data_IF_378040753921
#
_entry.id   IF_378040753921
#
_cell.length_a   1.000
_cell.length_b   1.000
_cell.length_c   1.000
_cell.angle_alpha   90.00
_cell.angle_beta   90.00
_cell.angle_gamma   90.00
#
_symmetry.space_group_name_H-M   'P 1'
#
loop_
_entity.id
_entity.type
_entity.pdbx_description
1 polymer ?
#
# COMPACT_ATOMS: atom_id res chain seq x y z
N UNK A 1 18.36 -1.58 -24.15
CA UNK A 1 19.04 -2.33 -22.86
C UNK A 1 19.01 -3.16 -22.13
N UNK A 2 19.65 -4.38 -22.30
CA UNK A 2 19.05 -5.60 -20.81
C UNK A 2 19.03 -5.17 -19.68
N UNK A 3 18.33 -4.67 -19.34
CA UNK A 3 17.95 -4.12 -17.73
C UNK A 3 19.19 -5.17 -16.73
N UNK A 4 19.21 -6.28 -17.04
CA UNK A 4 19.60 -6.97 -15.81
C UNK A 4 20.88 -7.56 -15.63
N UNK A 5 21.89 -6.53 -15.85
CA UNK A 5 23.42 -6.70 -15.76
C UNK A 5 23.88 -5.65 -14.84
N UNK A 6 23.05 -4.98 -14.09
CA UNK A 6 23.42 -3.97 -13.11
C UNK A 6 22.73 -3.93 -11.74
N UNK A 7 22.22 -5.61 -11.61
CA UNK A 7 21.86 -5.65 -10.39
C UNK A 7 21.98 -7.67 -10.09
N UNK A 8 22.43 -7.78 -8.81
CA UNK A 8 22.51 -9.23 -9.05
C UNK A 8 20.94 -9.87 -8.94
N UNK A 9 20.47 -11.06 -9.61
CA UNK A 9 19.53 -11.58 -9.40
C UNK A 9 19.70 -12.39 -8.63
N UNK A 10 17.60 -12.18 -8.10
CA UNK A 10 17.46 -13.10 -7.04
C UNK A 10 17.42 -14.56 -8.06
N UNK A 11 17.76 -15.41 -7.85
CA UNK A 11 18.14 -16.64 -7.97
C UNK A 11 17.62 -17.85 -6.79
N UNK A 12 16.73 -18.57 -7.57
CA UNK A 12 16.25 -19.88 -6.26
C UNK A 12 15.91 -20.69 -7.15
N UNK A 13 16.14 -22.13 -6.72
CA UNK A 13 16.14 -23.25 -7.27
C UNK A 13 14.77 -23.96 -6.73
N UNK A 14 14.37 -24.51 -7.87
CA UNK A 14 12.98 -25.79 -7.70
C UNK A 14 12.92 -25.54 -6.32
N UNK A 15 13.59 -26.51 -5.63
CA UNK A 15 13.74 -27.41 -4.74
C UNK A 15 13.43 -25.93 -3.45
N UNK A 16 14.30 -25.05 -3.88
CA UNK A 16 13.49 -23.64 -2.66
C UNK A 16 12.75 -23.00 -2.67
N UNK A 17 12.04 -23.28 -3.84
CA UNK A 17 10.60 -22.53 -3.93
C UNK A 17 9.85 -23.65 -3.34
N UNK A 18 9.27 -25.03 -3.79
CA UNK A 18 8.27 -25.83 -3.19
C UNK A 18 8.87 -25.80 -1.64
N UNK A 19 10.50 -25.72 -1.25
CA UNK A 19 10.40 -25.73 0.86
C UNK A 19 9.65 -24.51 1.32
N UNK A 20 9.64 -23.61 0.24
CA UNK A 20 9.24 -22.72 0.89
C UNK A 20 8.03 -22.51 0.81
N UNK A 21 6.89 -23.09 -0.26
CA UNK A 21 5.62 -23.43 0.13
C UNK A 21 5.25 -24.54 1.29
N UNK A 22 5.92 -25.53 1.43
CA UNK A 22 6.18 -26.15 2.61
C UNK A 22 6.06 -25.52 3.84
N UNK A 23 6.57 -24.63 3.91
CA UNK A 23 7.07 -24.00 5.23
C UNK A 23 5.53 -22.68 5.48
N UNK A 24 5.47 -22.36 4.08
CA UNK A 24 4.16 -21.41 4.63
C UNK A 24 2.70 -22.63 4.50
N UNK A 25 2.84 -23.51 4.53
CA UNK A 25 1.46 -24.81 4.75
C UNK A 25 0.83 -24.56 3.51
N UNK A 26 1.35 -24.19 2.44
CA UNK A 26 0.37 -24.09 1.43
C UNK A 26 -0.13 -25.31 0.17
N UNK A 27 -0.75 -25.93 0.39
CA UNK A 27 -1.29 -27.08 -0.57
C UNK A 27 -1.05 -26.79 -1.66
N UNK A 28 -0.21 -27.72 -2.56
CA UNK A 28 -0.10 -28.04 -3.87
C UNK A 28 -0.16 -29.12 -4.77
N UNK A 29 -0.18 -28.90 -6.17
CA UNK A 29 0.01 -30.07 -6.63
C UNK A 29 1.06 -29.57 -7.90
N UNK A 30 2.33 -30.81 -8.36
CA UNK A 30 3.01 -30.20 -9.54
C UNK A 30 2.95 -31.45 -10.83
N UNK A 31 3.01 -30.50 -11.72
CA UNK A 31 3.23 -31.27 -12.77
C UNK A 31 4.22 -30.84 -13.56
N UNK A 32 4.94 -31.90 -14.52
CA UNK A 32 5.87 -31.42 -15.48
C UNK A 32 7.56 -32.21 -14.95
N UNK A 33 8.46 -31.98 -15.71
CA UNK A 33 10.42 -32.53 -14.98
C UNK A 33 10.74 -31.12 -14.30
N UNK A 34 11.22 -31.50 -13.29
CA UNK A 34 12.23 -30.23 -12.17
C UNK A 34 13.71 -30.62 -13.26
N UNK A 35 13.67 -29.16 -13.44
CA UNK A 35 15.10 -28.78 -14.09
C UNK A 35 15.79 -28.22 -12.60
N UNK A 36 17.03 -29.04 -12.61
CA UNK A 36 18.52 -28.03 -11.89
C UNK A 36 18.58 -26.64 -12.51
N UNK A 37 17.70 -25.72 -13.10
CA UNK A 37 17.77 -24.59 -13.49
C UNK A 37 17.56 -23.13 -12.54
N UNK A 38 18.19 -22.79 -12.16
CA UNK A 38 17.73 -21.09 -11.63
C UNK A 38 16.67 -20.67 -11.99
N UNK A 39 15.81 -20.18 -11.33
CA UNK A 39 14.42 -19.13 -11.47
C UNK A 39 14.40 -17.72 -10.64
N UNK A 40 13.48 -16.88 -11.09
CA UNK A 40 13.99 -15.43 -10.93
C UNK A 40 11.89 -15.10 -11.05
N UNK A 41 11.89 -14.67 -9.96
CA UNK A 41 10.38 -14.04 -10.39
C UNK A 41 9.71 -12.97 -11.53
N UNK A 42 9.07 -12.83 -11.88
CA UNK A 42 8.85 -12.21 -13.29
C UNK A 42 8.29 -12.06 -13.43
N UNK A 43 7.50 -11.14 -14.61
CA UNK A 43 5.72 -10.52 -14.93
C UNK A 43 5.99 -11.00 -16.59
N UNK A 44 4.64 -11.52 -16.34
CA UNK A 44 4.20 -11.87 -17.79
C UNK A 44 4.25 -10.88 -18.90
N UNK A 45 4.15 -9.66 -18.36
CA UNK A 45 4.67 -8.37 -19.33
C UNK A 45 6.32 -8.27 -20.34
N UNK A 46 6.91 -8.90 -19.75
CA UNK A 46 8.52 -9.56 -19.87
C UNK A 46 8.86 -10.89 -19.64
N UNK A 47 8.16 -11.83 -20.73
CA UNK A 47 8.51 -13.13 -20.30
C UNK A 47 10.20 -13.48 -20.78
N UNK A 48 10.56 -14.30 -20.12
CA UNK A 48 12.11 -14.52 -20.30
C UNK A 48 11.76 -16.26 -19.69
N UNK A 49 12.96 -17.07 -20.29
CA UNK A 49 13.15 -18.44 -19.88
C UNK A 49 13.78 -18.40 -18.36
N UNK A 50 13.49 -19.47 -17.54
CA UNK A 50 14.35 -19.66 -15.87
C UNK A 50 13.14 -18.34 -15.38
N UNK A 51 11.87 -18.12 -15.70
CA UNK A 51 10.90 -17.12 -14.93
C UNK A 51 9.63 -18.19 -13.88
N UNK A 52 9.68 -17.22 -12.68
CA UNK A 52 8.40 -18.10 -11.85
C UNK A 52 7.34 -16.91 -12.42
N UNK A 53 6.32 -17.32 -12.61
CA UNK A 53 5.03 -17.16 -13.18
C UNK A 53 3.75 -17.36 -12.48
N UNK A 54 2.89 -16.16 -12.36
CA UNK A 54 1.48 -16.89 -11.84
C UNK A 54 0.59 -16.55 -12.76
N UNK A 55 -0.61 -17.61 -13.27
CA UNK A 55 -1.95 -17.32 -14.08
C UNK A 55 -3.10 -17.42 -13.11
N UNK A 56 -3.71 -16.70 -13.34
CA UNK A 56 -5.12 -16.99 -12.49
C UNK A 56 -5.97 -16.76 -13.60
N UNK A 57 -7.38 -17.82 -13.48
CA UNK A 57 -8.34 -17.90 -14.57
C UNK A 57 -8.33 -18.54 -15.65
N UNK A 58 -8.57 -18.84 -16.68
CA UNK A 58 -9.15 -19.68 -17.51
C UNK A 58 -7.98 -18.47 -19.35
N UNK A 59 -6.51 -18.35 -18.79
CA UNK A 59 -5.66 -17.67 -19.71
C UNK A 59 -4.78 -19.22 -20.53
N UNK A 60 -4.63 -18.81 -21.58
CA UNK A 60 -3.42 -19.33 -22.28
C UNK A 60 -2.05 -18.63 -21.98
N UNK A 61 -1.39 -19.94 -21.95
CA UNK A 61 0.00 -19.81 -21.38
C UNK A 61 1.13 -18.70 -22.58
N UNK A 62 1.61 -18.48 -22.32
CA UNK A 62 2.45 -17.50 -23.71
C UNK A 62 3.29 -19.03 -23.91
N UNK A 63 3.67 -18.97 -25.41
CA UNK A 63 4.67 -20.11 -25.96
C UNK A 63 6.14 -19.59 -25.39
N UNK A 64 6.34 -18.35 -25.04
CA UNK A 64 8.00 -17.92 -24.41
C UNK A 64 8.26 -18.41 -23.12
N UNK A 65 7.58 -18.83 -22.23
CA UNK A 65 7.39 -19.58 -21.03
C UNK A 65 8.14 -21.02 -20.88
N UNK A 66 8.91 -21.07 -21.81
CA UNK A 66 9.78 -22.84 -21.54
C UNK A 66 11.00 -22.61 -20.49
N UNK A 67 11.03 -23.68 -20.07
CA UNK A 67 11.83 -24.16 -18.85
C UNK A 67 11.72 -22.93 -17.65
N UNK A 68 10.13 -22.43 -17.25
CA UNK A 68 10.05 -21.64 -16.52
C UNK A 68 9.02 -22.79 -15.80
N UNK A 69 8.91 -22.01 -14.37
CA UNK A 69 7.56 -22.52 -13.13
C UNK A 69 6.46 -21.59 -13.54
N UNK A 70 5.71 -22.37 -13.76
CA UNK A 70 4.16 -21.43 -13.57
C UNK A 70 3.04 -22.07 -12.11
N UNK A 71 2.81 -21.42 -11.91
CA UNK A 71 1.57 -21.31 -10.74
C UNK A 71 0.15 -20.89 -11.18
N UNK A 72 -0.60 -21.80 -10.91
CA UNK A 72 -1.89 -21.85 -11.60
C UNK A 72 -3.00 -22.54 -11.16
N UNK A 73 -4.04 -22.07 -11.44
CA UNK A 73 -5.93 -22.72 -10.52
C UNK A 73 -5.94 -23.86 -11.14
N UNK A 74 -5.22 -24.81 -12.10
CA UNK A 74 -5.79 -25.69 -13.17
C UNK A 74 -6.73 -25.19 -13.82
N UNK A 75 -7.16 -24.06 -14.11
CA UNK A 75 -7.46 -23.84 -15.02
C UNK A 75 -7.37 -23.41 -16.46
N UNK A 76 -5.81 -22.99 -16.36
CA UNK A 76 -5.11 -22.56 -17.52
C UNK A 76 -4.36 -23.62 -18.67
N UNK A 77 -4.69 -23.11 -19.70
CA UNK A 77 -4.78 -24.43 -20.86
C UNK A 77 -2.79 -24.20 -21.05
N UNK A 78 -2.52 -25.64 -20.85
CA UNK A 78 -0.90 -25.79 -20.92
C UNK A 78 -0.70 -26.60 -22.38
N UNK A 79 -0.42 -25.77 -23.36
CA UNK A 79 -0.57 -26.35 -25.10
C UNK A 79 1.43 -26.98 -25.15
N UNK A 80 2.12 -26.53 -24.19
CA UNK A 80 3.77 -26.95 -24.09
C UNK A 80 3.99 -27.43 -22.78
N UNK A 81 3.57 -28.37 -22.10
CA UNK A 81 3.11 -28.87 -20.53
C UNK A 81 4.86 -29.51 -20.35
N UNK A 82 5.39 -30.17 -21.25
CA UNK A 82 6.41 -30.98 -21.29
C UNK A 82 7.94 -29.89 -21.20
N UNK A 83 7.76 -29.23 -21.31
CA UNK A 83 9.06 -27.69 -21.42
C UNK A 83 8.84 -26.70 -19.61
N UNK A 84 7.75 -26.79 -19.08
CA UNK A 84 7.54 -25.94 -18.10
C UNK A 84 6.71 -27.19 -16.75
N UNK A 85 7.73 -26.59 -15.74
CA UNK A 85 7.45 -26.84 -14.18
C UNK A 85 5.89 -26.19 -13.45
N UNK A 86 5.16 -27.10 -13.35
CA UNK A 86 3.87 -26.58 -12.92
C UNK A 86 3.29 -26.68 -11.83
N UNK A 87 2.59 -25.76 -10.53
CA UNK A 87 2.46 -25.87 -9.71
C UNK A 87 1.02 -24.95 -9.44
N UNK A 88 0.56 -26.20 -9.35
CA UNK A 88 -1.34 -26.14 -8.95
C UNK A 88 -1.67 -25.81 -7.79
N UNK A 89 -2.52 -24.56 -7.89
CA UNK A 89 -2.81 -24.09 -5.71
C UNK A 89 -4.21 -23.30 -6.46
N UNK A 90 -4.83 -23.20 -5.13
CA UNK A 90 -6.43 -22.73 -5.21
C UNK A 90 -6.14 -21.29 -5.35
N UNK A 91 -5.34 -20.21 -5.54
CA UNK A 91 -5.50 -18.81 -5.26
C UNK A 91 -3.70 -18.82 -5.74
N UNK A 92 -3.38 -18.92 -6.88
CA UNK A 92 -2.15 -18.26 -7.35
C UNK A 92 -1.65 -16.96 -7.05
N UNK A 93 -2.33 -15.90 -7.71
CA UNK A 93 -2.14 -14.58 -7.07
C UNK A 93 -1.47 -14.72 -5.66
N UNK A 94 -2.39 -14.72 -4.59
CA UNK A 94 -2.02 -14.90 -3.61
C UNK A 94 -0.73 -15.82 -3.55
N UNK A 95 -0.72 -16.49 -3.77
CA UNK A 95 0.71 -18.35 -3.29
C UNK A 95 2.01 -17.60 -3.90
N UNK A 96 2.11 -16.60 -5.35
CA UNK A 96 2.93 -15.99 -5.93
C UNK A 96 3.59 -14.87 -4.78
N UNK A 97 2.75 -13.99 -4.22
CA UNK A 97 2.57 -13.10 -3.27
C UNK A 97 3.46 -13.54 -2.12
N UNK A 98 3.14 -14.65 -1.77
CA UNK A 98 4.13 -14.80 -0.38
C UNK A 98 5.38 -15.59 -0.41
N UNK A 99 5.04 -16.45 -1.86
CA UNK A 99 6.35 -16.88 -1.93
C UNK A 99 7.49 -15.86 -2.07
N UNK A 100 7.06 -14.75 -2.82
CA UNK A 100 8.08 -13.55 -3.16
C UNK A 100 8.09 -12.94 -2.14
N UNK A 101 6.75 -12.53 -0.81
CA UNK A 101 7.81 -12.21 0.29
C UNK A 101 8.32 -13.18 1.56
N UNK A 102 8.37 -13.97 1.23
CA UNK A 102 9.54 -15.45 2.24
C UNK A 102 10.38 -15.26 1.57
N UNK A 103 10.49 -15.73 -0.08
CA UNK A 103 12.06 -16.00 -0.82
C UNK A 103 12.64 -14.74 -1.36
N UNK A 104 12.01 -13.46 -1.76
CA UNK A 104 12.42 -12.28 -2.39
C UNK A 104 12.31 -11.24 -1.56
N UNK A 105 11.93 -11.29 -0.34
CA UNK A 105 11.87 -9.94 -0.27
C UNK A 105 12.82 -9.53 1.15
N UNK A 106 13.63 -9.05 0.97
CA UNK A 106 14.80 -9.01 2.21
C UNK A 106 14.21 -8.18 2.84
N UNK A 107 13.77 -8.63 4.09
CA UNK A 107 13.69 -8.63 5.26
C UNK A 107 14.86 -7.73 5.86
N UNK A 108 14.96 -6.20 5.75
CA UNK A 108 15.85 -5.19 6.22
C UNK A 108 15.59 -5.03 7.70
N UNK A 109 17.10 -6.12 8.15
CA UNK A 109 17.30 -5.97 9.64
C UNK A 109 17.78 -4.54 10.43
N UNK A 110 17.73 -3.57 9.35
CA UNK A 110 17.66 -2.27 10.11
C UNK A 110 17.24 -1.78 10.64
N UNK A 111 17.92 -1.12 11.94
CA UNK A 111 17.39 -0.61 13.32
C UNK A 111 18.30 0.25 14.12
N UNK A 112 17.59 1.23 14.85
CA UNK A 112 18.62 2.46 15.94
C UNK A 112 18.45 3.99 14.58
N UNK A 113 18.84 4.80 15.11
CA UNK A 113 18.91 6.18 14.84
C UNK A 113 20.19 6.44 13.64
N UNK A 114 19.95 6.41 12.53
CA UNK A 114 20.96 6.82 11.50
C UNK A 114 21.76 8.06 11.94
N UNK A 115 23.20 8.30 11.89
CA UNK A 115 23.81 9.28 12.45
C UNK A 115 23.63 10.60 12.09
N UNK A 116 23.03 10.59 10.90
CA UNK A 116 22.62 12.16 10.11
C UNK A 116 21.50 12.50 10.14
N UNK A 117 20.82 11.37 10.72
CA UNK A 117 18.93 11.97 11.71
C UNK A 117 19.37 12.97 12.84
N UNK A 118 18.05 14.05 12.60
CA UNK A 118 17.70 14.82 14.08
C UNK A 118 16.52 14.57 14.71
N UNK A 119 17.08 14.12 15.79
CA UNK A 119 16.06 13.61 16.66
C UNK A 119 15.86 14.65 17.96
N UNK A 120 14.51 15.12 18.13
CA UNK A 120 14.17 15.51 19.38
C UNK A 120 14.68 15.13 20.61
N UNK A 121 15.26 15.30 21.84
CA UNK A 121 15.49 14.49 22.89
C UNK A 121 14.40 14.03 23.50
N UNK A 122 13.28 14.99 23.45
CA UNK A 122 12.00 14.52 23.79
C UNK A 122 11.13 13.33 23.12
N UNK A 123 11.76 13.14 21.80
CA UNK A 123 10.85 11.69 20.91
C UNK A 123 10.99 10.69 21.87
N UNK A 124 10.28 9.79 21.77
CA UNK A 124 9.84 8.57 22.45
C UNK A 124 10.13 7.66 20.79
N UNK A 125 11.37 6.84 21.07
CA UNK A 125 11.49 5.97 19.67
C UNK A 125 11.84 4.42 20.29
N UNK A 126 11.21 3.58 19.84
CA UNK A 126 11.11 2.05 20.06
C UNK A 126 12.77 1.69 19.83
N UNK A 127 13.59 1.01 20.53
CA UNK A 127 15.11 0.35 20.26
C UNK A 127 14.92 -0.14 18.59
N UNK A 128 13.65 -1.62 18.32
CA UNK A 128 13.83 -2.11 16.88
C UNK A 128 13.15 -0.79 15.93
N UNK A 129 12.89 0.13 16.34
CA UNK A 129 12.55 1.23 15.04
C UNK A 129 13.86 1.59 14.38
N UNK A 130 13.69 1.94 13.25
CA UNK A 130 14.46 2.36 11.95
C UNK A 130 14.18 3.67 11.90
N UNK A 131 15.25 4.59 11.63
CA UNK A 131 15.33 6.25 11.35
C UNK A 131 16.16 6.31 10.75
N UNK A 132 15.98 6.57 9.25
CA UNK A 132 16.59 6.49 8.39
C UNK A 132 17.70 7.80 8.14
N UNK A 133 18.87 8.17 6.89
CA UNK A 133 19.66 9.10 6.76
C UNK A 133 18.43 10.55 6.69
N UNK A 134 18.93 11.28 7.28
CA UNK A 134 18.05 13.32 7.41
C UNK A 134 16.67 12.95 7.65
N UNK A 135 16.24 12.18 8.46
CA UNK A 135 15.16 12.19 8.98
C UNK A 135 14.94 13.80 10.01
N UNK A 136 14.19 14.05 10.03
CA UNK A 136 14.15 15.34 11.42
C UNK A 136 12.60 14.82 12.01
N UNK A 137 12.40 14.11 13.45
CA UNK A 137 11.58 13.55 14.27
C UNK A 137 11.40 14.78 15.03
N UNK A 138 10.52 15.40 15.31
CA UNK A 138 10.30 16.58 16.34
C UNK A 138 9.54 15.32 18.13
N UNK A 139 9.19 15.88 18.91
CA UNK A 139 8.48 15.59 20.20
C UNK A 139 7.04 14.11 19.28
N UNK A 140 7.26 12.94 19.56
CA UNK A 140 6.55 12.14 18.43
C UNK A 140 6.98 11.05 19.33
N UNK A 141 5.82 10.07 19.02
CA UNK A 141 6.23 8.38 19.39
C UNK A 141 6.38 7.85 18.50
N UNK A 142 7.08 6.76 18.87
CA UNK A 142 7.38 5.92 17.35
C UNK A 142 7.77 4.53 17.52
N UNK A 143 6.75 3.34 17.41
CA UNK A 143 6.28 2.42 18.12
C UNK A 143 7.62 1.36 17.51
N UNK A 144 6.90 -0.03 17.76
CA UNK A 144 8.27 -0.92 17.79
C UNK A 144 8.30 -1.38 15.92
N UNK A 145 9.71 -1.64 15.68
CA UNK A 145 9.67 -2.29 14.01
C UNK A 145 8.94 -1.66 13.03
N UNK A 146 8.88 0.26 14.04
CA UNK A 146 8.60 1.21 12.48
C UNK A 146 9.66 1.44 11.74
N UNK A 147 9.61 1.69 10.74
CA UNK A 147 10.71 2.21 9.91
C UNK A 147 10.78 3.65 8.87
N UNK A 148 11.80 4.80 9.13
CA UNK A 148 11.33 5.52 8.53
C UNK A 148 12.43 5.53 7.19
N UNK A 149 12.43 5.97 6.23
CA UNK A 149 13.14 6.11 5.05
C UNK A 149 13.69 7.76 5.15
N UNK A 150 14.96 7.29 4.10
CA UNK A 150 15.60 9.05 4.34
C UNK A 150 14.43 10.39 4.02
N UNK A 151 14.62 11.24 4.69
CA UNK A 151 14.16 13.11 4.48
C UNK A 151 13.03 12.75 5.18
N UNK A 152 12.14 11.26 5.84
CA UNK A 152 11.20 11.65 6.78
C UNK A 152 10.81 12.55 7.58
N UNK A 153 9.63 13.60 7.55
CA UNK A 153 9.71 14.32 8.38
C UNK A 153 8.75 14.19 9.31
N UNK A 154 8.71 13.87 10.85
CA UNK A 154 7.84 13.44 11.48
C UNK A 154 7.84 14.90 12.51
N UNK A 155 6.58 16.01 12.70
CA UNK A 155 5.88 16.97 13.79
C UNK A 155 5.62 16.35 14.65
N UNK A 156 5.76 17.16 16.15
CA UNK A 156 5.89 17.04 17.30
C UNK A 156 4.13 16.65 17.03
N UNK A 157 3.41 16.18 18.34
CA UNK A 157 2.81 15.36 18.74
C UNK A 157 1.80 14.51 17.63
N UNK A 158 2.96 13.64 16.85
CA UNK A 158 2.58 12.58 15.75
C UNK A 158 2.60 10.91 16.63
N UNK A 159 1.95 10.13 16.47
CA UNK A 159 2.25 8.91 17.31
C UNK A 159 1.80 8.37 16.14
N UNK A 160 3.03 7.09 15.72
CA UNK A 160 3.05 5.95 14.80
C UNK A 160 3.00 4.93 15.78
N UNK A 161 2.18 3.96 15.25
CA UNK A 161 2.05 2.63 16.10
C UNK A 161 2.94 1.61 15.49
N UNK A 162 3.16 0.18 15.48
CA UNK A 162 4.15 -0.90 15.62
C UNK A 162 4.09 -1.35 14.01
N UNK A 163 4.84 -1.82 13.66
CA UNK A 163 5.28 -2.01 12.33
C UNK A 163 5.04 -1.37 11.11
N UNK A 164 4.92 -0.14 11.29
CA UNK A 164 4.71 0.38 10.32
C UNK A 164 5.81 1.42 9.31
N UNK A 165 5.81 0.93 7.97
CA UNK A 165 6.72 2.31 6.94
C UNK A 165 6.60 3.10 6.46
N UNK A 166 7.21 3.92 6.55
CA UNK A 166 7.00 5.18 5.64
C UNK A 166 8.60 5.65 4.92
N UNK A 167 7.74 5.87 3.58
CA UNK A 167 8.97 6.30 2.41
C UNK A 167 9.35 7.55 2.94
N UNK A 168 10.27 7.46 1.91
CA UNK A 168 11.30 9.01 1.80
C UNK A 168 10.30 10.17 1.37
N UNK A 169 10.54 11.15 2.04
CA UNK A 169 10.35 12.83 1.72
C UNK A 169 8.19 12.98 2.05
N UNK A 170 8.16 12.00 2.40
CA UNK A 170 7.12 12.28 3.38
C UNK A 170 7.27 13.00 4.82
N UNK A 171 5.82 13.91 5.17
CA UNK A 171 5.14 14.62 6.06
C UNK A 171 4.48 14.32 6.80
N UNK A 172 4.38 14.13 8.19
CA UNK A 172 3.40 13.50 9.07
C UNK A 172 3.40 14.97 9.90
N UNK A 173 2.09 15.26 10.25
CA UNK A 173 1.67 16.59 11.45
C UNK A 173 1.81 17.85 10.82
N UNK A 174 1.80 17.76 9.58
CA UNK A 174 1.92 18.82 8.76
C UNK A 174 1.13 20.62 9.15
N UNK A 175 1.40 21.44 9.01
CA UNK A 175 0.52 22.53 9.51
C UNK A 175 -0.57 23.03 8.92
N UNK A 176 -1.39 22.58 9.13
CA UNK A 176 -2.46 23.21 8.58
C UNK A 176 -3.14 24.35 8.17
N UNK A 177 -3.82 25.29 7.18
CA UNK A 177 -4.14 26.08 6.78
C UNK A 177 -5.49 26.60 7.43
N UNK A 178 -6.18 26.93 8.14
CA UNK A 178 -7.25 27.74 8.74
C UNK A 178 -7.00 29.19 8.58
N UNK A 179 -7.67 29.65 8.62
CA UNK A 179 -7.56 31.16 8.96
C UNK A 179 -9.19 32.21 8.44
N UNK A 180 -9.18 33.17 9.07
CA UNK A 180 -10.48 34.19 8.99
C UNK A 180 -9.79 35.48 9.06
N UNK A 181 -10.80 36.46 8.51
CA UNK A 181 -10.70 37.91 8.07
C UNK A 181 -10.76 38.11 9.44
N UNK A 182 -9.87 39.29 10.34
CA UNK A 182 -9.88 40.63 11.54
C UNK A 182 -10.56 41.72 10.50
N UNK A 183 -11.82 41.73 10.73
CA UNK A 183 -12.51 43.05 9.73
C UNK A 183 -12.38 44.20 10.50
N UNK A 184 -12.19 44.57 11.68
CA UNK A 184 -11.49 46.02 12.24
C UNK A 184 -10.51 45.95 11.79
N UNK A 185 -9.70 44.63 11.99
CA UNK A 185 -7.82 45.63 11.67
C UNK A 185 -7.91 45.25 10.59
N UNK A 186 -8.78 44.42 9.85
CA UNK A 186 -8.15 44.02 7.94
C UNK A 186 -7.16 43.34 7.49
N UNK A 187 -6.90 42.20 8.53
CA UNK A 187 -6.00 41.35 8.67
C UNK A 187 -6.32 39.86 8.26
N UNK A 188 -5.46 39.04 8.00
CA UNK A 188 -5.73 37.73 7.73
C UNK A 188 -5.44 36.58 9.62
N UNK A 189 -5.84 36.54 10.22
CA UNK A 189 -6.08 35.70 10.88
C UNK A 189 -5.67 34.33 11.15
N UNK A 190 -4.51 33.33 11.21
CA UNK A 190 -4.36 32.18 11.39
C UNK A 190 -4.54 31.80 12.60
N UNK A 191 -5.39 29.73 12.47
CA UNK A 191 -5.59 29.45 13.16
C UNK A 191 -4.28 28.34 13.72
N UNK A 192 -3.75 28.66 14.74
CA UNK A 192 -2.63 27.72 14.94
C UNK A 192 -3.27 25.99 14.63
N UNK A 193 -2.35 25.34 14.52
CA UNK A 193 -2.64 24.39 14.29
C UNK A 193 -2.12 23.30 15.37
N UNK A 194 -2.74 22.90 16.65
CA UNK A 194 -2.23 22.41 17.65
C UNK A 194 -2.64 21.05 18.08
N UNK A 195 -3.52 20.41 16.99
CA UNK A 195 -3.87 19.22 17.36
C UNK A 195 -2.86 18.04 16.71
N UNK A 196 -3.05 16.46 17.15
CA UNK A 196 -2.74 15.53 16.34
C UNK A 196 -2.45 14.72 15.84
N UNK A 197 -1.59 13.69 14.73
CA UNK A 197 -1.68 13.06 14.11
C UNK A 197 -1.33 11.18 14.61
N UNK A 198 -1.88 10.65 14.32
CA UNK A 198 -1.85 9.30 14.69
C UNK A 198 -1.67 8.28 13.86
N UNK A 199 -1.12 7.52 13.50
CA UNK A 199 -1.12 6.23 12.54
C UNK A 199 -1.13 5.04 13.43
N UNK A 200 -2.08 4.30 13.01
CA UNK A 200 -1.92 3.07 13.05
C UNK A 200 -0.94 1.63 12.77
N UNK A 201 -1.09 0.74 13.29
CA UNK A 201 0.01 0.08 13.56
C UNK A 201 -0.24 -0.93 12.00
N UNK A 202 1.14 -1.82 11.30
CA UNK A 202 0.82 -2.29 10.03
C UNK A 202 0.53 -1.51 8.67
N UNK A 203 1.09 0.16 8.45
CA UNK A 203 0.36 1.22 7.86
C UNK A 203 1.77 0.90 6.80
N UNK A 204 1.54 1.61 5.71
CA UNK A 204 2.20 1.79 4.69
C UNK A 204 2.25 2.95 3.97
N UNK A 205 3.28 3.94 3.95
CA UNK A 205 3.18 5.58 3.21
C UNK A 205 4.16 5.06 2.06
N UNK A 206 3.76 5.46 1.05
CA UNK A 206 4.68 5.67 -0.38
C UNK A 206 5.35 7.20 0.27
N UNK A 207 6.05 7.22 -0.78
CA UNK A 207 6.69 8.68 -1.16
C UNK A 207 6.16 9.80 -1.46
N UNK A 208 6.40 11.11 -0.60
CA UNK A 208 6.05 12.04 -0.85
C UNK A 208 4.48 12.38 -0.38
N UNK A 209 4.07 11.81 0.99
CA UNK A 209 2.83 11.77 1.14
C UNK A 209 2.76 12.51 2.37
N UNK A 210 1.91 13.64 2.55
CA UNK A 210 1.49 14.37 3.76
C UNK A 210 0.58 14.38 4.31
N UNK A 211 0.58 14.50 5.36
CA UNK A 211 -0.73 14.03 6.63
C UNK A 211 -0.62 15.11 7.64
N UNK A 212 -1.68 16.39 7.60
CA UNK A 212 -1.62 17.51 8.30
C UNK A 212 -2.45 16.89 9.28
N UNK A 213 -1.99 17.71 11.04
CA UNK A 213 -2.11 17.38 12.05
C UNK A 213 -3.88 17.62 11.73
N UNK A 214 -4.25 17.49 13.39
CA UNK A 214 -5.75 18.11 13.69
C UNK A 214 -5.57 19.73 13.89
N UNK A 215 -6.65 20.15 13.67
CA UNK A 215 -6.48 21.86 14.14
C UNK A 215 -6.18 22.09 15.57
N UNK A 216 -7.28 21.27 16.67
CA UNK A 216 -7.68 22.11 17.84
C UNK A 216 -7.11 20.60 19.12
N UNK A 217 -8.53 20.45 19.58
CA UNK A 217 -8.24 18.54 20.45
C UNK A 217 -9.22 17.63 19.39
N UNK A 218 -8.74 17.61 18.30
CA UNK A 218 -8.90 16.93 17.12
C UNK A 218 -7.22 16.22 16.50
N UNK A 219 -7.44 14.77 15.71
CA UNK A 219 -6.12 14.00 15.20
C UNK A 219 -7.05 13.89 14.39
N UNK A 220 -5.62 13.56 13.20
CA UNK A 220 -5.73 13.11 11.60
C UNK A 220 -5.38 11.65 12.00
N UNK A 221 -6.06 10.79 11.77
CA UNK A 221 -6.05 9.39 11.99
C UNK A 221 -6.23 8.53 10.80
N UNK A 222 -5.10 7.51 10.59
CA UNK A 222 -4.97 6.71 9.56
C UNK A 222 -5.25 5.13 10.36
N UNK A 223 -5.88 4.50 10.09
CA UNK A 223 -6.61 3.09 10.31
C UNK A 223 -5.09 2.21 10.45
N UNK A 224 -5.27 1.27 10.99
CA UNK A 224 -4.40 0.36 11.10
C UNK A 224 -4.58 -0.56 9.65
N UNK A 225 -3.26 -1.38 9.18
CA UNK A 225 -2.97 -2.01 7.53
C UNK A 225 -3.39 -1.19 6.60
N UNK A 226 -3.71 -0.06 6.45
CA UNK A 226 -3.88 0.94 5.45
C UNK A 226 -2.73 1.29 4.90
N UNK A 227 -2.73 1.17 3.15
CA UNK A 227 -1.87 1.18 2.05
C UNK A 227 -2.06 2.62 1.50
N UNK A 228 -0.98 3.86 1.84
CA UNK A 228 -1.27 4.87 1.01
C UNK A 228 0.06 5.04 -0.11
N UNK A 229 -0.38 4.78 -1.48
CA UNK A 229 0.57 4.80 -2.49
C UNK A 229 0.80 7.15 -2.45
N UNK A 230 1.82 6.50 -2.95
CA UNK A 230 2.76 8.06 -3.68
C UNK A 230 2.31 9.09 -4.04
N UNK A 231 2.73 10.32 -3.37
CA UNK A 231 1.96 11.72 -3.75
C UNK A 231 0.82 12.12 -3.06
N UNK A 232 -0.02 10.96 -1.72
CA UNK A 232 -1.43 11.29 -1.56
C UNK A 232 -1.36 12.20 -0.25
N UNK A 233 -2.51 13.25 -0.38
CA UNK A 233 -2.37 14.28 0.82
C UNK A 233 -3.58 13.94 1.43
N UNK A 234 -3.45 14.41 2.94
CA UNK A 234 -4.53 13.81 4.46
C UNK A 234 -4.78 14.87 4.46
N UNK A 235 -6.02 15.77 4.68
CA UNK A 235 -6.45 16.95 5.24
C UNK A 235 -6.51 16.92 6.78
N UNK A 236 -6.47 18.16 7.88
CA UNK A 236 -6.51 18.02 8.81
C UNK A 236 -7.98 17.66 9.68
N UNK A 237 -7.69 16.51 10.61
CA UNK A 237 -9.10 16.41 11.18
C UNK A 237 -9.24 15.07 10.73
N UNK A 238 -8.94 14.31 8.83
CA UNK A 238 -9.83 13.48 8.42
C UNK A 238 -9.36 11.87 9.14
N UNK A 239 -10.08 10.83 9.50
CA UNK A 239 -9.94 10.23 9.82
C UNK A 239 -10.39 8.80 8.59
N UNK A 240 -9.23 8.04 8.36
CA UNK A 240 -9.46 6.72 7.90
C UNK A 240 -9.80 5.49 8.54
N UNK A 241 -10.61 4.58 8.30
CA UNK A 241 -10.96 3.52 8.83
C UNK A 241 -9.59 2.21 8.45
N UNK A 242 -9.99 1.26 9.03
CA UNK A 242 -8.85 0.09 8.69
C UNK A 242 -8.64 -0.51 7.24
N UNK A 243 -7.25 -0.70 7.04
CA UNK A 243 -7.17 -1.36 5.37
C UNK A 243 -7.31 -0.55 4.46
N UNK A 244 -7.39 0.79 4.40
CA UNK A 244 -7.94 1.46 3.45
C UNK A 244 -7.02 1.15 2.20
N UNK A 245 -7.35 1.57 0.63
CA UNK A 245 -6.08 1.29 0.12
C UNK A 245 -6.26 3.39 -0.71
N UNK A 246 -5.18 3.70 -0.61
CA UNK A 246 -4.59 5.01 -1.49
C UNK A 246 -3.95 4.22 -2.22
N UNK A 247 -4.31 4.84 -3.68
CA UNK A 247 -3.32 4.48 -5.45
C UNK A 247 -2.94 6.32 -5.37
N UNK A 248 -1.94 6.38 -6.29
CA UNK A 248 -1.07 7.23 -6.32
C UNK A 248 -2.32 8.84 -6.23
N UNK A 249 -1.77 10.21 -5.95
CA UNK A 249 -2.09 11.25 -5.99
C UNK A 249 -3.26 11.14 -5.64
N UNK A 250 -3.84 10.22 -4.38
CA UNK A 250 -5.66 10.73 -3.83
C UNK A 250 -5.01 12.00 -2.78
N UNK A 251 -6.26 13.02 -3.14
CA UNK A 251 -6.36 14.11 -2.18
C UNK A 251 -7.89 14.01 -1.11
N UNK A 252 -7.37 13.89 -0.18
CA UNK A 252 -8.73 14.43 0.87
C UNK A 252 -8.64 15.57 1.83
N UNK A 253 -9.83 16.33 1.82
CA UNK A 253 -9.73 17.40 2.46
C UNK A 253 -9.87 17.33 4.23
N UNK A 254 -10.17 18.26 4.68
CA UNK A 254 -10.15 18.42 6.03
C UNK A 254 -11.56 17.80 6.46
N UNK A 255 -11.20 17.02 7.43
CA UNK A 255 -12.41 16.50 8.24
C UNK A 255 -13.30 15.30 7.50
N UNK A 256 -12.94 14.75 6.65
CA UNK A 256 -13.05 13.23 5.80
C UNK A 256 -13.06 12.69 6.64
N UNK A 257 -14.28 11.29 6.62
CA UNK A 257 -14.60 10.33 7.42
C UNK A 257 -14.46 9.48 6.23
N UNK A 258 -13.46 8.29 6.22
CA UNK A 258 -13.34 6.89 5.28
C UNK A 258 -13.55 5.46 5.92
N UNK A 259 -15.12 5.10 5.95
CA UNK A 259 -14.88 3.41 6.52
C UNK A 259 -13.76 2.86 6.35
N UNK A 260 -13.97 1.26 7.09
CA UNK A 260 -12.73 0.61 6.83
C UNK A 260 -12.97 -0.36 5.53
N UNK A 261 -11.87 -0.39 4.65
CA UNK A 261 -11.71 -1.25 3.40
C UNK A 261 -11.63 -0.60 2.11
N UNK A 262 -11.99 1.07 2.21
CA UNK A 262 -12.24 1.97 1.31
C UNK A 262 -10.77 2.36 0.32
N UNK A 263 -11.58 1.88 -0.95
CA UNK A 263 -10.19 1.86 -1.97
C UNK A 263 -10.32 2.94 -2.92
N UNK A 264 -9.57 3.93 -2.58
CA UNK A 264 -9.28 4.93 -3.36
C UNK A 264 -8.31 5.01 -4.78
N UNK A 265 -9.26 5.50 -5.62
CA UNK A 265 -8.51 5.48 -7.07
C UNK A 265 -7.90 6.60 -7.28
N UNK A 266 -6.61 6.18 -8.14
CA UNK A 266 -5.72 7.17 -8.38
C UNK A 266 -6.30 8.80 -9.05
N UNK A 267 -5.76 9.81 -8.10
CA UNK A 267 -6.12 11.16 -8.94
C UNK A 267 -7.38 10.91 -8.09
N UNK A 268 -8.24 10.51 -7.19
CA UNK A 268 -9.53 10.86 -6.34
C UNK A 268 -9.50 12.45 -5.64
N UNK A 269 -10.45 13.04 -5.44
CA UNK A 269 -10.26 13.96 -4.87
C UNK A 269 -11.73 13.49 -4.15
N UNK A 270 -11.42 14.12 -2.35
CA UNK A 270 -12.98 14.19 -1.43
C UNK A 270 -12.90 15.38 -1.15
N UNK A 271 -14.17 16.39 -0.97
CA UNK A 271 -14.59 17.49 -0.57
C UNK A 271 -14.56 17.35 1.12
N UNK A 272 -13.85 18.57 1.75
CA UNK A 272 -14.24 18.62 3.25
C UNK A 272 -15.86 17.72 3.91
N UNK A 273 -15.43 17.76 5.22
CA UNK A 273 -16.10 17.02 6.08
C UNK A 273 -17.40 15.88 4.87
N UNK A 274 -17.05 15.05 4.15
CA UNK A 274 -17.82 14.47 3.67
C UNK A 274 -17.54 12.71 4.34
N UNK A 275 -18.21 12.13 4.34
CA UNK A 275 -18.50 10.79 5.02
C UNK A 275 -18.85 10.07 4.00
N UNK A 276 -17.57 8.73 4.10
CA UNK A 276 -17.78 7.40 3.42
C UNK A 276 -17.93 6.32 3.67
N UNK A 277 -18.96 5.41 3.97
CA UNK A 277 -18.82 3.78 4.57
C UNK A 277 -17.85 2.82 4.14
N UNK A 278 -18.33 2.00 4.49
CA UNK A 278 -17.06 0.82 4.61
C UNK A 278 -16.89 0.25 3.28
N UNK A 279 -15.83 -0.45 2.60
CA UNK A 279 -15.78 -1.59 1.62
C UNK A 279 -16.24 -0.63 0.06
N UNK A 280 -16.18 1.07 0.49
CA UNK A 280 -16.43 1.43 -1.01
C UNK A 280 -15.46 1.73 -1.89
N UNK A 281 -15.83 1.75 -2.93
CA UNK A 281 -14.47 2.47 -4.42
C UNK A 281 -15.07 3.58 -4.55
N UNK A 282 -13.80 4.45 -4.87
CA UNK A 282 -14.00 5.85 -5.55
C UNK A 282 -13.44 5.68 -6.59
N UNK A 283 -13.33 5.46 -7.92
CA UNK A 283 -12.92 5.57 -9.37
C UNK A 283 -11.77 6.62 -9.20
N UNK A 284 -11.13 6.15 -10.06
CA UNK A 284 -9.76 7.12 -10.82
C UNK A 284 -10.26 8.23 -11.31
N UNK A 285 -9.31 9.76 -10.68
CA UNK A 285 -9.99 10.75 -11.27
C UNK A 285 -11.49 11.53 -10.78
N UNK A 286 -12.32 10.74 -9.40
CA UNK A 286 -13.35 10.85 -9.29
C UNK A 286 -13.16 12.45 -8.20
N UNK A 287 -14.02 13.04 -8.25
CA UNK A 287 -14.61 13.95 -7.16
C UNK A 287 -15.87 14.10 -6.56
N UNK A 288 -15.27 13.48 -4.72
CA UNK A 288 -16.51 13.08 -3.98
C UNK A 288 -16.97 14.79 -3.67
N UNK A 289 -17.86 14.97 -3.49
CA UNK A 289 -18.58 16.15 -3.06
C UNK A 289 -19.94 15.79 -2.23
N UNK A 290 -21.10 14.71 -1.69
CA UNK A 290 -21.86 14.30 -0.99
C UNK A 290 -21.16 13.04 -0.23
N UNK A 291 -21.92 12.80 0.95
CA UNK A 291 -21.81 11.58 1.53
C UNK A 291 -22.01 10.67 0.99
N UNK A 292 -21.84 9.05 1.61
CA UNK A 292 -21.85 7.95 1.27
C UNK A 292 -22.43 7.15 2.17
N UNK A 293 -23.73 6.56 2.86
CA UNK A 293 -23.55 5.80 4.33
C UNK A 293 -24.22 4.44 3.72
N UNK A 294 -24.26 3.97 2.58
CA UNK A 294 -23.67 2.68 1.90
C UNK A 294 -22.45 2.03 1.62
N UNK A 295 -22.44 1.05 2.58
CA UNK A 295 -21.22 0.47 2.24
C UNK A 295 -21.07 -0.61 0.67
N UNK A 296 -19.80 -1.11 0.31
CA UNK A 296 -19.89 -1.74 -1.24
C UNK A 296 -20.18 -0.91 -2.13
N UNK A 297 -20.45 0.20 -2.55
CA UNK A 297 -20.61 1.45 -3.27
C UNK A 297 -19.62 1.66 -4.36
N UNK A 298 -20.17 1.92 -5.39
CA UNK A 298 -18.68 2.53 -6.65
C UNK A 298 -18.76 4.34 -6.63
N UNK A 299 -18.07 4.68 -6.45
CA UNK A 299 -18.69 6.25 -6.58
C UNK A 299 -17.17 6.61 -7.37
N UNK A 300 -18.15 7.24 -8.76
CA UNK A 300 -17.42 7.69 -10.39
C UNK A 300 -18.08 9.33 -10.44
N UNK A 301 -16.96 9.72 -11.09
CA UNK A 301 -17.35 11.30 -11.91
C UNK A 301 -16.83 12.32 -11.29
N UNK A 302 -17.54 13.57 -11.85
CA UNK A 302 -16.98 14.66 -11.59
C UNK A 302 -18.07 15.96 -11.98
N UNK A 303 -19.56 16.15 -10.52
CA UNK A 303 -19.17 15.59 -9.46
C UNK A 303 -19.08 13.65 -9.47
N UNK A 304 -18.51 13.14 -8.37
CA UNK A 304 -18.53 11.79 -8.36
C UNK A 304 -20.33 11.32 -7.97
N UNK A 305 -20.77 10.51 -8.68
CA UNK A 305 -22.09 9.72 -8.64
C UNK A 305 -22.25 8.27 -7.54
N UNK A 306 -23.11 7.98 -7.01
CA UNK A 306 -22.77 6.45 -6.49
C UNK A 306 -23.26 5.95 -7.18
N UNK A 307 -23.11 4.32 -7.56
CA UNK A 307 -23.33 2.94 -8.42
C UNK A 307 -23.37 1.70 -7.42
N UNK A 308 -24.12 1.31 -7.91
CA UNK A 308 -23.88 -0.84 -7.18
C UNK A 308 -22.23 -0.91 -8.02
N UNK A 309 -21.93 -1.67 -7.35
CA UNK A 309 -20.50 -2.42 -7.90
C UNK A 309 -21.34 -3.74 -8.62
N UNK A 310 -20.91 -3.84 -10.04
CA UNK A 310 -21.58 -5.10 -11.10
C UNK A 310 -20.34 -5.94 -10.60
N UNK A 311 -21.00 -7.03 -9.79
CA UNK A 311 -20.37 -8.78 -9.59
C UNK A 311 -19.70 -9.45 -10.52
N UNK A 312 -20.41 -8.86 -12.06
CA UNK A 312 -20.11 -9.41 -12.75
C UNK A 312 -18.75 -8.93 -13.85
N UNK A 313 -18.41 -7.42 -13.72
CA UNK A 313 -17.40 -6.62 -13.67
C UNK A 313 -16.19 -6.28 -12.73
N UNK A 314 -15.21 -6.81 -13.16
CA UNK A 314 -14.12 -6.91 -12.33
C UNK A 314 -13.68 -5.48 -12.09
N UNK A 315 -13.70 -5.26 -11.41
CA UNK A 315 -12.74 -3.67 -11.68
C UNK A 315 -11.31 -3.73 -11.97
N UNK A 316 -10.51 -3.43 -12.59
CA UNK A 316 -8.95 -3.70 -12.54
C UNK A 316 -8.15 -2.94 -11.26
N UNK A 317 -7.35 -3.33 -11.10
CA UNK A 317 -6.63 -2.61 -10.08
C UNK A 317 -7.09 -2.61 -8.44
N UNK A 318 -8.43 -3.10 -8.33
CA UNK A 318 -9.15 -3.09 -7.27
C UNK A 318 -9.18 -4.49 -6.50
N UNK A 319 -8.80 -4.53 -5.19
CA UNK A 319 -8.86 -6.26 -4.59
C UNK A 319 -10.25 -7.04 -4.68
N UNK A 320 -9.83 -8.21 -5.55
CA UNK A 320 -11.20 -9.27 -5.69
C UNK A 320 -12.04 -8.64 -4.55
N UNK A 321 -11.91 -9.10 -3.14
CA UNK A 321 -13.17 -8.85 -2.03
C UNK A 321 -14.02 -7.89 -1.79
N UNK A 322 -13.55 -6.73 -2.75
CA UNK A 322 -14.53 -5.58 -2.46
C UNK A 322 -15.47 -5.36 -3.72
N UNK A 323 -14.72 -6.30 -4.42
CA UNK A 323 -15.80 -6.41 -6.19
C UNK A 323 -17.18 -7.60 -6.17
N UNK A 324 -17.38 -8.85 -5.56
CA UNK A 324 -17.51 -9.84 -5.38
C UNK A 324 -18.37 -9.73 -4.15
N UNK A 325 -19.48 -10.54 -3.78
CA UNK A 325 -20.71 -10.16 -3.00
C UNK A 325 -19.99 -11.55 -2.24
N UNK A 326 -19.92 -11.95 -1.19
CA UNK A 326 -19.35 -13.10 -0.56
C UNK A 326 -20.20 -14.02 -0.49
#
# INVERSE_FOLDING_TARGET
MKTNEFFSKNEFSCTRILSALDKLGIEYKTTGKLNDVKFEFMSLMNVEQGGVYYLAGAKVMPDSIANSIVIHDGLAVCDNAESIFQIVVSEPQLVFYRLMQELAYQKSDIFGVHPTAIVSPAATIHDSAYIGPYCIVEEAFIGKNVKLHSHVVVRDRVYIDDDTCIESHSTLGATGVAWVWDQVNRVRVKQPQIGYTYIGKNVFLGTDVTIVRGSVNESTTVGAGSVIAHGSKIGHGARLGAECHFANNVSIAGNVVLGDRTFMGAGSVVRPQVKIADDCVIGAGSVVVHNNESSGTLMIGVPAKIKKIDSNNRLKGVPTSLTQEN
#
